data_IF_267227269351
#
_entry.id   IF_267227269351
#
_cell.length_a   1.000
_cell.length_b   1.000
_cell.length_c   1.000
_cell.angle_alpha   90.00
_cell.angle_beta   90.00
_cell.angle_gamma   90.00
#
_symmetry.space_group_name_H-M   'P 1'
#
loop_
_entity.id
_entity.type
_entity.pdbx_description
1 polymer ?
#
# COMPACT_ATOMS: atom_id res chain seq x y z
N UNK A 1 -13.88 -0.07 -14.13
CA UNK A 1 -13.93 -1.42 -12.71
C UNK A 1 -14.39 -2.53 -13.34
N UNK A 2 -13.27 -3.35 -12.95
CA UNK A 2 -13.10 -5.23 -13.48
C UNK A 2 -12.85 -5.81 -12.41
N UNK A 3 -13.06 -6.96 -12.70
CA UNK A 3 -12.72 -8.29 -11.43
C UNK A 3 -11.84 -9.20 -12.46
N UNK A 4 -10.81 -9.82 -11.18
CA UNK A 4 -10.17 -10.77 -11.27
C UNK A 4 -10.62 -12.20 -10.55
N UNK A 5 -11.17 -12.91 -11.33
CA UNK A 5 -11.35 -14.06 -10.21
C UNK A 5 -10.46 -14.91 -10.02
N UNK A 6 -9.92 -15.01 -8.37
CA UNK A 6 -8.90 -15.86 -7.39
C UNK A 6 -9.35 -17.00 -7.74
N UNK A 7 -8.89 -18.59 -6.96
CA UNK A 7 -9.00 -19.67 -6.55
C UNK A 7 -10.18 -19.53 -5.59
N UNK A 8 -10.13 -18.57 -4.52
CA UNK A 8 -10.92 -18.23 -3.56
C UNK A 8 -11.42 -17.34 -3.07
N UNK A 9 -11.85 -16.12 -4.55
CA UNK A 9 -12.85 -15.38 -4.38
C UNK A 9 -12.57 -14.42 -5.37
N UNK A 10 -12.78 -13.02 -5.23
CA UNK A 10 -12.43 -12.09 -6.29
C UNK A 10 -11.44 -10.78 -5.99
N UNK A 11 -11.04 -10.27 -7.14
CA UNK A 11 -10.15 -9.40 -6.81
C UNK A 11 -10.65 -7.86 -7.43
N UNK A 12 -10.97 -6.84 -7.29
CA UNK A 12 -11.65 -5.83 -8.10
C UNK A 12 -10.22 -5.14 -8.69
N UNK A 13 -10.55 -3.99 -9.33
CA UNK A 13 -9.55 -3.79 -10.18
C UNK A 13 -9.89 -2.36 -11.00
N UNK A 14 -8.83 -1.31 -11.19
CA UNK A 14 -9.40 -0.37 -12.33
C UNK A 14 -7.75 -0.32 -12.80
N UNK A 15 -8.31 0.21 -14.42
CA UNK A 15 -6.76 0.45 -15.15
C UNK A 15 -7.32 1.88 -15.44
N UNK A 16 -6.09 2.64 -15.76
CA UNK A 16 -6.39 4.15 -16.12
C UNK A 16 -4.82 4.55 -17.07
N UNK A 17 -5.07 4.77 -18.42
CA UNK A 17 -4.37 5.55 -19.06
C UNK A 17 -3.93 4.57 -20.45
N UNK A 18 -2.96 4.59 -20.89
CA UNK A 18 -2.79 4.21 -22.49
C UNK A 18 -2.53 2.71 -22.57
N UNK A 19 -3.52 1.66 -23.25
CA UNK A 19 -2.83 0.44 -23.37
C UNK A 19 -1.64 -0.24 -23.31
N UNK A 20 -1.09 0.72 -24.27
CA UNK A 20 0.47 0.10 -24.73
C UNK A 20 1.37 0.75 -23.99
N UNK A 21 1.21 1.71 -23.04
CA UNK A 21 2.03 2.37 -21.97
C UNK A 21 3.15 1.44 -20.86
N UNK A 22 3.98 1.29 -20.31
CA UNK A 22 4.69 0.68 -19.29
C UNK A 22 3.48 0.57 -18.10
N UNK A 23 3.60 -0.44 -17.54
CA UNK A 23 2.34 -0.96 -16.40
C UNK A 23 3.00 -0.48 -15.16
N UNK A 24 2.31 0.04 -14.13
CA UNK A 24 2.26 0.56 -12.79
C UNK A 24 1.24 -0.10 -12.06
N UNK A 25 1.92 -0.79 -11.03
CA UNK A 25 0.88 -1.62 -9.94
C UNK A 25 0.69 -0.63 -8.79
N UNK A 26 -0.17 0.12 -8.61
CA UNK A 26 -0.31 0.37 -7.26
C UNK A 26 -0.75 -0.38 -5.81
N UNK A 27 -0.81 -0.38 -4.51
CA UNK A 27 -1.33 -1.31 -4.08
C UNK A 27 -1.19 -0.38 -2.17
N UNK A 28 -2.51 -0.65 -2.10
CA UNK A 28 -3.34 0.24 -0.48
C UNK A 28 -2.60 0.14 0.36
N UNK A 29 -2.76 1.12 1.29
CA UNK A 29 -2.39 1.18 2.77
C UNK A 29 -3.44 0.20 2.92
N UNK A 30 -3.24 -0.29 4.39
CA UNK A 30 -4.43 -1.38 5.26
C UNK A 30 -5.38 -0.23 5.73
N UNK A 31 -6.82 -0.99 5.59
CA UNK A 31 -7.89 0.01 5.51
C UNK A 31 -8.16 1.05 4.84
N UNK A 32 -7.68 0.53 3.53
CA UNK A 32 -8.16 1.45 2.21
C UNK A 32 -8.60 1.02 1.75
N UNK A 33 -9.21 1.67 0.12
CA UNK A 33 -9.18 1.10 -1.22
C UNK A 33 -8.88 2.15 -2.36
N UNK A 34 -8.57 0.93 -3.29
CA UNK A 34 -7.89 1.62 -4.44
C UNK A 34 -8.04 3.35 -4.44
N UNK A 35 -8.62 3.83 -4.00
CA UNK A 35 -9.43 5.26 -4.31
C UNK A 35 -8.25 6.10 -3.35
N UNK A 36 -7.71 5.91 -2.34
CA UNK A 36 -6.51 5.77 -2.18
C UNK A 36 -5.50 7.00 -3.03
N UNK A 37 -5.78 6.55 -4.34
CA UNK A 37 -4.43 7.27 -5.17
C UNK A 37 -5.39 7.95 -6.40
N UNK A 38 -6.20 8.53 -6.05
CA UNK A 38 -7.30 9.17 -7.04
C UNK A 38 -6.27 10.41 -7.63
N UNK A 39 -5.60 10.98 -6.23
CA UNK A 39 -4.49 12.64 -6.34
C UNK A 39 -3.71 11.91 -7.75
N UNK A 40 -3.16 10.51 -7.57
CA UNK A 40 -1.81 10.39 -9.01
C UNK A 40 -2.52 10.16 -9.85
N UNK A 41 -3.50 9.94 -10.04
CA UNK A 41 -3.92 9.23 -11.57
C UNK A 41 -4.05 10.03 -12.53
N UNK A 42 -4.51 11.37 -12.76
CA UNK A 42 -4.52 12.46 -13.44
C UNK A 42 -3.22 12.60 -14.24
N UNK A 43 -2.39 12.40 -13.55
CA UNK A 43 -0.66 12.17 -13.91
C UNK A 43 -0.19 11.42 -14.75
N UNK A 44 -0.46 10.11 -13.48
CA UNK A 44 0.28 9.11 -13.95
C UNK A 44 -0.48 8.44 -14.81
N UNK A 45 -1.39 8.59 -15.48
CA UNK A 45 -2.27 8.10 -16.50
C UNK A 45 -1.46 9.25 -18.01
N UNK A 46 -1.24 9.33 -17.90
CA UNK A 46 -1.09 10.30 -19.05
C UNK A 46 0.88 9.34 -20.39
N UNK A 47 0.84 8.47 -19.14
CA UNK A 47 2.31 8.05 -18.99
C UNK A 47 2.66 6.51 -19.11
N UNK A 48 1.60 6.27 -18.06
CA UNK A 48 1.82 4.82 -17.48
C UNK A 48 0.15 4.37 -17.56
N UNK A 49 0.31 2.74 -18.03
CA UNK A 49 -1.29 2.01 -17.79
C UNK A 49 -0.74 1.63 -16.22
N UNK A 50 -1.28 2.17 -15.25
CA UNK A 50 -1.91 2.38 -14.27
C UNK A 50 -3.00 1.56 -13.49
N UNK A 51 -2.51 0.20 -13.22
CA UNK A 51 -3.50 -0.74 -12.41
C UNK A 51 -3.73 -0.46 -10.81
N UNK A 52 -4.75 -0.15 -10.54
CA UNK A 52 -4.62 0.08 -8.73
C UNK A 52 -6.28 -1.09 -8.59
N UNK A 53 -6.01 -1.80 -7.13
CA UNK A 53 -7.08 -2.71 -6.97
C UNK A 53 -7.19 -2.85 -5.47
N UNK A 54 -7.93 -3.05 -5.66
CA UNK A 54 -8.39 -3.26 -3.95
C UNK A 54 -7.88 -4.67 -3.23
N UNK A 55 -7.25 -4.55 -2.15
CA UNK A 55 -6.22 -5.43 -1.29
C UNK A 55 -7.52 -6.20 -0.99
N UNK A 56 -7.50 -8.16 -0.99
CA UNK A 56 -8.21 -9.11 -0.52
C UNK A 56 -8.86 -8.33 0.96
N UNK A 57 -9.88 -8.42 1.05
CA UNK A 57 -10.71 -8.22 2.30
C UNK A 57 -11.16 -6.35 2.63
N UNK A 58 -10.60 -5.95 1.19
CA UNK A 58 -10.63 -4.27 1.15
C UNK A 58 -11.96 -3.81 0.00
N UNK A 59 -12.41 -2.94 0.40
CA UNK A 59 -13.11 -2.23 -1.17
C UNK A 59 -14.08 -3.04 -1.68
N UNK A 60 -14.10 -4.10 -2.44
CA UNK A 60 -15.06 -4.20 -3.04
C UNK A 60 -14.48 -5.81 -3.89
N UNK A 61 -13.10 -6.06 -2.97
CA UNK A 61 -12.43 -7.11 -2.97
C UNK A 61 -12.84 -8.31 -2.08
N UNK A 62 -13.14 -9.86 -2.52
CA UNK A 62 -13.65 -10.55 -1.66
C UNK A 62 -13.09 -10.62 -0.27
N UNK A 63 -13.76 -11.25 0.85
CA UNK A 63 -13.18 -10.92 2.12
C UNK A 63 -13.42 -12.79 2.42
N UNK A 64 -12.30 -13.34 2.14
CA UNK A 64 -12.14 -14.71 2.57
C UNK A 64 -11.63 -15.18 4.13
N UNK A 65 -11.76 -16.40 3.93
CA UNK A 65 -11.17 -16.67 5.18
C UNK A 65 -9.46 -16.50 5.68
N UNK A 66 -9.75 -15.65 7.02
CA UNK A 66 -8.01 -15.41 7.34
C UNK A 66 -7.22 -16.67 8.34
N UNK A 67 -6.32 -16.66 8.88
CA UNK A 67 -5.48 -15.19 8.54
C UNK A 67 -5.26 -15.29 7.14
N UNK A 68 -4.48 -13.69 6.70
CA UNK A 68 -4.22 -13.37 5.33
C UNK A 68 -2.23 -13.60 5.94
N UNK A 69 -1.35 -13.62 5.16
CA UNK A 69 -0.08 -13.55 4.57
C UNK A 69 0.39 -12.07 3.48
N UNK A 70 1.35 -11.81 3.89
CA UNK A 70 2.17 -10.85 2.76
C UNK A 70 2.60 -11.54 1.30
N UNK A 71 2.85 -13.04 1.65
CA UNK A 71 3.37 -13.57 0.67
C UNK A 71 1.29 -13.99 -0.50
N UNK A 72 0.56 -14.58 0.61
CA UNK A 72 -0.88 -14.72 0.00
C UNK A 72 -1.10 -13.45 -1.04
N UNK A 73 -1.21 -12.02 -0.53
CA UNK A 73 -1.26 -10.55 -1.11
C UNK A 73 -0.42 -10.52 -1.89
N UNK A 74 1.03 -10.82 -2.18
CA UNK A 74 2.00 -10.90 -3.27
C UNK A 74 1.25 -11.96 -4.27
N UNK A 75 0.62 -12.95 -4.15
CA UNK A 75 0.43 -14.13 -5.12
C UNK A 75 -0.81 -13.27 -5.70
N UNK A 76 -1.51 -12.53 -5.33
CA UNK A 76 -3.07 -11.72 -5.99
C UNK A 76 -2.31 -11.26 -6.65
N UNK A 77 -1.76 -10.18 -6.60
CA UNK A 77 -0.61 -9.30 -7.28
C UNK A 77 -0.04 -10.12 -8.90
N UNK A 78 0.48 -10.62 -8.71
CA UNK A 78 1.23 -11.92 -9.34
C UNK A 78 -0.07 -12.51 -10.28
N UNK A 79 -0.85 -13.55 -10.02
CA UNK A 79 -2.05 -13.19 -10.45
C UNK A 79 -3.12 -12.51 -11.30
N UNK A 80 -2.95 -10.84 -11.08
CA UNK A 80 -3.85 -10.02 -11.54
C UNK A 80 -2.46 -9.66 -12.84
N UNK A 81 -1.08 -9.47 -12.49
CA UNK A 81 -0.36 -9.06 -13.84
C UNK A 81 -0.29 -10.54 -15.16
N UNK A 82 -0.25 -11.63 -14.01
CA UNK A 82 -0.94 -13.18 -15.47
C UNK A 82 -2.23 -12.47 -16.44
N UNK A 83 -3.11 -12.44 -15.05
CA UNK A 83 -4.72 -12.50 -16.66
C UNK A 83 -4.59 -10.87 -17.04
N UNK A 84 -3.52 -9.76 -16.96
CA UNK A 84 -3.53 -8.97 -17.56
C UNK A 84 -2.96 -9.43 -18.72
N UNK A 85 -1.66 -10.11 -18.95
CA UNK A 85 -0.98 -10.49 -19.56
C UNK A 85 0.62 -9.56 -20.07
N UNK A 86 0.75 -9.37 -18.49
CA UNK A 86 1.95 -8.35 -18.05
C UNK A 86 3.12 -9.05 -17.59
N UNK A 87 3.92 -9.36 -18.48
CA UNK A 87 5.64 -9.71 -18.34
C UNK A 87 6.49 -9.16 -17.23
N UNK A 88 6.19 -7.93 -17.07
CA UNK A 88 7.20 -7.09 -16.12
C UNK A 88 6.28 -5.98 -15.87
N UNK A 89 6.16 -5.24 -14.40
CA UNK A 89 5.89 -4.05 -14.74
C UNK A 89 6.65 -3.07 -13.00
N UNK A 90 6.31 -1.79 -13.12
CA UNK A 90 6.73 -1.07 -11.97
C UNK A 90 5.34 -1.34 -10.94
N UNK A 91 5.85 -1.65 -9.72
CA UNK A 91 5.01 -1.54 -8.03
C UNK A 91 5.33 -0.45 -7.56
N UNK A 92 3.89 0.53 -6.87
CA UNK A 92 4.07 1.36 -5.75
C UNK A 92 3.14 0.97 -4.70
N UNK A 93 3.52 0.56 -3.21
CA UNK A 93 2.43 0.14 -2.39
C UNK A 93 2.68 1.20 -1.03
N UNK A 94 2.05 1.42 -0.44
CA UNK A 94 2.31 2.33 0.38
C UNK A 94 1.58 1.52 1.97
N UNK A 95 2.69 1.55 3.40
CA UNK A 95 2.37 0.92 3.94
C UNK A 95 2.64 -0.92 4.25
N UNK A 96 1.47 -1.63 4.32
CA UNK A 96 0.73 -2.72 4.06
C UNK A 96 1.24 -3.03 2.33
N UNK A 97 0.80 -1.94 1.43
CA UNK A 97 1.11 -2.47 0.22
C UNK A 97 2.72 -2.55 0.03
N UNK A 98 3.21 -1.76 0.50
CA UNK A 98 4.98 -1.64 0.75
C UNK A 98 5.59 -2.85 1.13
N UNK A 99 5.19 -3.54 2.27
CA UNK A 99 5.23 -5.22 2.81
C UNK A 99 5.24 -5.56 1.47
N UNK A 100 4.21 -6.27 0.82
CA UNK A 100 3.60 -6.65 -0.70
C UNK A 100 4.77 -6.18 -1.79
N UNK A 101 5.26 -5.00 -1.58
CA UNK A 101 6.14 -4.88 -2.78
C UNK A 101 7.61 -5.47 -2.14
N UNK A 102 7.55 -5.21 -1.07
CA UNK A 102 9.19 -6.07 -0.79
C UNK A 102 8.81 -7.82 -1.04
N UNK A 103 7.73 -8.11 -0.67
CA UNK A 103 7.54 -9.64 -0.89
C UNK A 103 7.92 -10.10 -2.50
N UNK A 104 7.15 -9.00 -2.62
CA UNK A 104 7.52 -9.52 -5.08
C UNK A 104 8.85 -9.11 -5.16
N UNK A 105 9.31 -8.02 -4.84
CA UNK A 105 11.03 -8.03 -4.72
C UNK A 105 12.11 -9.07 -4.60
N UNK A 106 10.96 -10.08 -3.60
CA UNK A 106 12.61 -10.95 -3.08
C UNK A 106 12.14 -12.20 -3.63
N UNK A 107 10.52 -12.68 -3.68
CA UNK A 107 10.42 -13.68 -4.40
C UNK A 107 10.07 -13.89 -6.12
N UNK A 108 9.80 -12.64 -6.45
CA UNK A 108 9.59 -12.82 -8.19
C UNK A 108 10.39 -11.12 -8.41
N UNK A 109 11.60 -11.36 -8.38
CA UNK A 109 12.58 -9.94 -8.91
C UNK A 109 12.21 -9.98 -10.63
N UNK A 110 12.32 -11.17 -11.47
CA UNK A 110 11.86 -10.55 -12.34
C UNK A 110 10.72 -9.98 -13.25
N UNK A 111 10.13 -10.02 -12.37
CA UNK A 111 8.46 -9.49 -12.87
C UNK A 111 8.61 -8.05 -12.64
N UNK A 112 9.67 -7.26 -11.62
CA UNK A 112 9.61 -6.09 -10.95
C UNK A 112 10.59 -5.52 -11.73
N UNK A 113 10.43 -4.13 -12.73
CA UNK A 113 11.27 -3.11 -13.05
C UNK A 113 11.77 -2.05 -11.94
N UNK A 114 11.02 -1.61 -11.69
CA UNK A 114 11.16 -0.60 -10.28
C UNK A 114 10.13 -0.79 -8.64
N UNK A 115 10.77 -0.80 -7.91
CA UNK A 115 9.75 -0.74 -6.81
C UNK A 115 9.61 0.88 -6.01
N UNK A 116 8.30 0.69 -5.73
CA UNK A 116 8.27 2.39 -5.10
C UNK A 116 7.63 1.56 -3.47
N UNK A 117 8.30 1.89 -2.83
CA UNK A 117 8.37 1.85 -1.09
C UNK A 117 7.94 3.11 -0.39
N UNK A 118 6.77 2.87 -0.24
CA UNK A 118 5.85 4.41 0.44
C UNK A 118 5.36 4.28 1.73
N UNK A 119 5.82 5.01 2.95
CA UNK A 119 5.62 4.83 4.54
C UNK A 119 5.11 3.29 4.85
N UNK A 120 6.22 2.90 4.67
CA UNK A 120 6.14 1.21 4.93
C UNK A 120 8.31 1.01 6.17
N UNK A 121 7.63 -0.22 6.68
CA UNK A 121 9.02 -0.64 7.19
C UNK A 121 8.92 -1.94 6.97
N UNK A 122 10.31 -2.65 6.70
CA UNK A 122 10.40 -3.89 6.41
C UNK A 122 9.56 -5.16 7.71
N UNK A 123 9.76 -4.52 9.03
CA UNK A 123 8.59 -4.78 10.09
C UNK A 123 7.44 -3.31 10.18
N UNK A 124 6.20 -3.89 10.37
CA UNK A 124 5.60 -2.86 10.69
C UNK A 124 5.10 -3.16 12.46
N UNK A 125 5.33 -2.08 13.39
CA UNK A 125 5.21 -2.53 14.82
C UNK A 125 5.77 -3.60 15.58
N UNK A 126 4.86 -4.48 16.22
CA UNK A 126 4.91 -5.62 16.83
C UNK A 126 3.44 -6.48 16.88
N UNK A 127 3.83 -7.91 17.23
CA UNK A 127 2.62 -8.65 17.54
C UNK A 127 1.83 -8.37 18.98
N UNK A 128 2.17 -7.70 19.84
CA UNK A 128 1.18 -7.13 20.84
C UNK A 128 0.18 -6.25 20.86
N UNK A 129 0.67 -4.86 19.75
CA UNK A 129 0.43 -3.89 19.35
C UNK A 129 -0.77 -4.68 18.48
N UNK A 130 -0.37 -5.08 17.24
CA UNK A 130 -1.56 -5.77 16.31
C UNK A 130 -2.59 -6.74 16.69
N UNK A 131 -1.84 -7.96 18.02
CA UNK A 131 -3.14 -8.56 18.56
C UNK A 131 -4.06 -7.62 19.14
N UNK A 132 -4.02 -6.66 20.24
CA UNK A 132 -4.61 -5.70 20.47
C UNK A 132 -5.98 -5.35 19.51
N UNK A 133 -5.42 -5.07 18.52
CA UNK A 133 -5.99 -4.47 17.39
C UNK A 133 -6.83 -5.63 16.75
N UNK A 134 -6.72 -6.51 16.36
CA UNK A 134 -7.39 -7.67 16.00
C UNK A 134 -8.73 -7.97 17.11
N UNK A 135 -7.90 -8.44 18.34
CA UNK A 135 -8.96 -8.67 19.45
C UNK A 135 -9.99 -7.59 19.52
N UNK A 136 -9.92 -6.36 19.47
CA UNK A 136 -10.77 -5.06 19.60
C UNK A 136 -11.84 -5.06 18.18
N UNK A 137 -11.23 -5.21 16.97
CA UNK A 137 -11.89 -5.64 15.75
C UNK A 137 -12.96 -6.54 16.06
N UNK A 138 -12.61 -7.55 16.26
CA UNK A 138 -13.34 -8.78 16.47
C UNK A 138 -14.26 -9.20 17.78
N UNK A 139 -14.07 -8.29 18.92
CA UNK A 139 -15.11 -8.05 19.84
C UNK A 139 -15.88 -7.07 19.59
N UNK A 140 -15.54 -5.80 18.86
CA UNK A 140 -16.30 -4.74 18.29
C UNK A 140 -17.31 -4.62 16.97
N UNK A 141 -16.64 -5.61 15.87
CA UNK A 141 -17.06 -5.31 14.71
C UNK A 141 -17.16 -4.47 13.68
N UNK A 142 -18.05 -4.13 13.49
CA UNK A 142 -18.49 -2.77 12.11
C UNK A 142 -18.29 -1.40 13.20
N UNK A 143 -18.84 -1.36 14.65
CA UNK A 143 -18.43 -0.15 15.45
C UNK A 143 -17.26 -0.25 15.59
N UNK A 144 -16.38 -1.30 15.87
CA UNK A 144 -14.92 -0.80 16.17
C UNK A 144 -14.31 -0.32 15.25
N UNK A 145 -14.91 -0.83 13.77
CA UNK A 145 -14.01 -0.27 12.44
C UNK A 145 -14.16 1.14 12.52
N UNK A 146 -15.33 1.71 12.76
CA UNK A 146 -15.74 3.13 12.91
C UNK A 146 -15.26 4.06 13.93
N UNK A 147 -15.28 3.42 15.26
CA UNK A 147 -14.35 3.90 16.29
C UNK A 147 -13.13 4.41 16.15
N UNK A 148 -12.07 3.23 14.96
CA UNK A 148 -10.95 3.65 14.51
C UNK A 148 -10.62 4.88 14.00
N UNK A 149 -11.79 5.60 13.49
CA UNK A 149 -11.35 6.76 12.60
C UNK A 149 -10.87 8.24 13.24
N UNK A 150 -11.14 8.57 14.40
CA UNK A 150 -10.56 9.63 14.81
C UNK A 150 -8.98 8.79 15.18
N UNK A 151 -8.73 8.36 15.88
CA UNK A 151 -7.30 7.85 16.29
C UNK A 151 -6.53 7.59 14.39
N UNK A 152 -6.73 7.32 13.36
CA UNK A 152 -6.99 7.18 11.94
C UNK A 152 -6.15 8.45 11.03
N UNK A 153 -6.86 9.52 11.49
CA UNK A 153 -6.89 10.78 10.78
C UNK A 153 -5.54 11.10 11.79
N UNK A 154 -5.36 11.06 12.88
CA UNK A 154 -4.59 11.92 13.46
C UNK A 154 -2.66 11.15 13.47
N UNK A 155 -2.80 9.52 12.85
CA UNK A 155 -1.69 9.04 12.38
C UNK A 155 -1.38 9.01 10.86
N UNK A 156 -3.06 9.23 10.03
CA UNK A 156 -2.52 9.30 8.27
C UNK A 156 -2.47 10.67 8.11
N UNK A 157 -2.81 11.89 8.79
CA UNK A 157 -2.38 13.18 8.43
C UNK A 157 -1.94 14.44 9.17
N UNK A 158 -1.14 14.98 8.60
CA UNK A 158 -0.58 16.22 10.09
C UNK A 158 -1.67 16.80 10.24
N UNK A 159 -1.68 17.92 11.67
CA UNK A 159 -2.62 18.12 11.70
C UNK A 159 -3.12 19.66 11.27
N UNK A 160 -2.03 20.13 10.41
CA UNK A 160 -2.25 21.02 9.38
C UNK A 160 -3.13 20.66 7.96
N UNK A 161 -2.71 19.41 7.92
CA UNK A 161 -3.33 19.22 6.88
C UNK A 161 -4.63 18.81 6.50
N UNK A 162 -5.17 18.00 7.50
CA UNK A 162 -6.29 17.51 7.94
C UNK A 162 -7.30 18.61 8.64
N UNK A 163 -6.68 20.02 9.27
CA UNK A 163 -7.70 20.90 9.46
C UNK A 163 -7.99 21.79 8.52
N UNK A 164 -6.70 21.98 7.21
CA UNK A 164 -7.21 22.66 5.91
C UNK A 164 -7.66 22.18 4.46
N UNK A 165 -7.75 20.76 5.01
CA UNK A 165 -8.30 19.74 3.82
C UNK A 165 -9.41 18.67 4.60
N UNK A 166 -10.39 18.99 5.61
CA UNK A 166 -10.90 17.77 6.07
C UNK A 166 -12.05 17.02 5.23
N UNK A 167 -12.80 17.89 4.49
CA UNK A 167 -13.06 16.85 3.49
C UNK A 167 -12.20 15.73 2.50
N UNK A 168 -11.06 15.99 2.25
CA UNK A 168 -10.61 14.85 1.81
C UNK A 168 -9.76 13.97 2.93
N UNK A 169 -9.76 14.52 4.40
CA UNK A 169 -9.53 13.46 5.39
C UNK A 169 -10.72 12.44 5.82
N UNK A 170 -11.58 13.08 6.09
CA UNK A 170 -13.00 12.59 6.07
C UNK A 170 -13.51 11.41 5.17
N UNK A 171 -12.67 11.55 3.84
CA UNK A 171 -13.13 10.71 2.40
C UNK A 171 -12.34 9.32 2.50
N UNK A 172 -11.09 9.54 2.93
CA UNK A 172 -9.78 8.99 3.08
C UNK A 172 -10.42 7.65 4.22
N UNK A 173 -10.95 8.43 5.52
CA UNK A 173 -10.65 7.62 6.49
C UNK A 173 -12.24 6.80 6.09
N UNK A 174 -12.90 7.16 5.98
CA UNK A 174 -14.33 6.80 5.33
C UNK A 174 -14.06 5.08 5.06
N UNK A 175 -13.06 4.82 4.02
CA UNK A 175 -12.45 3.62 3.62
C UNK A 175 -12.30 2.47 4.68
N UNK A 176 -11.70 3.21 5.77
CA UNK A 176 -11.19 2.40 7.35
C UNK A 176 -12.82 1.93 8.00
N UNK A 177 -13.74 2.79 7.94
CA UNK A 177 -15.07 2.56 8.84
C UNK A 177 -15.51 1.65 7.94
N UNK A 178 -16.04 1.86 6.76
CA UNK A 178 -16.23 0.60 5.43
C UNK A 178 -15.48 -0.51 5.30
N UNK A 179 -14.60 -0.63 6.02
CA UNK A 179 -13.67 -2.19 5.21
C UNK A 179 -14.18 -3.07 6.31
N UNK A 180 -14.44 -4.18 5.63
CA UNK A 180 -14.98 -5.52 6.37
C UNK A 180 -14.35 -5.42 7.68
N UNK A 181 -14.82 -6.22 8.89
CA UNK A 181 -13.83 -6.40 9.82
C UNK A 181 -13.49 -7.58 9.74
N UNK A 182 -13.54 -8.65 9.21
CA UNK A 182 -12.89 -9.72 9.04
C UNK A 182 -11.85 -9.94 8.35
N UNK A 183 -12.35 -8.90 6.98
CA UNK A 183 -10.99 -8.90 5.84
C UNK A 183 -10.02 -7.58 6.54
N UNK A 184 -10.06 -6.47 7.32
CA UNK A 184 -9.11 -5.80 8.33
C UNK A 184 -8.41 -7.09 8.89
N UNK A 185 -9.00 -7.76 9.84
CA UNK A 185 -8.64 -8.20 10.98
C UNK A 185 -7.59 -9.64 10.32
N UNK A 186 -8.22 -9.89 9.50
CA UNK A 186 -6.76 -10.96 8.33
C UNK A 186 -5.89 -10.10 7.99
N UNK A 187 -5.89 -9.34 7.47
CA UNK A 187 -4.90 -8.63 6.72
C UNK A 187 -3.96 -7.94 7.71
N UNK A 188 -4.81 -7.49 9.58
CA UNK A 188 -3.72 -6.81 10.33
C UNK A 188 -2.52 -8.32 10.88
N UNK A 189 -3.34 -9.58 10.41
CA UNK A 189 -2.63 -10.48 11.15
C UNK A 189 -1.36 -10.56 9.96
N UNK A 190 -1.40 -10.59 8.35
CA UNK A 190 -0.15 -10.55 7.51
C UNK A 190 0.75 -9.32 8.03
N UNK A 191 0.55 -8.39 8.63
CA UNK A 191 1.49 -6.90 8.92
C UNK A 191 1.73 -7.94 10.25
N UNK A 192 1.24 -8.41 11.17
CA UNK A 192 2.20 -8.80 12.05
C UNK A 192 2.94 -9.74 11.69
N UNK A 193 2.54 -10.39 11.07
CA UNK A 193 3.62 -11.58 10.92
C UNK A 193 4.91 -11.45 9.70
N UNK A 194 4.35 -10.24 9.01
CA UNK A 194 5.42 -9.77 8.11
C UNK A 194 7.05 -9.25 8.54
N UNK A 195 8.00 -9.79 8.55
CA UNK A 195 9.50 -9.00 8.41
C UNK A 195 10.39 -10.11 7.19
N UNK A 196 11.03 -9.03 6.76
CA UNK A 196 11.30 -8.90 5.88
C UNK A 196 13.38 -8.06 6.19
N UNK A 197 13.40 -8.24 7.11
CA UNK A 197 14.67 -7.46 7.68
C UNK A 197 16.06 -7.85 7.27
N UNK A 198 15.97 -9.66 7.66
CA UNK A 198 16.90 -9.88 6.63
C UNK A 198 17.22 -10.57 5.48
N UNK A 199 15.92 -10.25 4.30
CA UNK A 199 15.74 -10.21 3.53
C UNK A 199 16.10 -9.45 2.14
N UNK A 200 16.02 -8.21 2.71
CA UNK A 200 15.86 -7.01 2.05
C UNK A 200 17.25 -6.56 1.14
N UNK A 201 18.23 -7.41 1.38
CA UNK A 201 19.54 -7.45 -0.08
C UNK A 201 19.57 -8.32 -1.25
N UNK A 202 18.22 -8.81 -1.02
CA UNK A 202 17.57 -9.96 -2.17
C UNK A 202 17.11 -9.17 -3.70
N UNK A 203 16.51 -7.90 -2.67
CA UNK A 203 15.94 -6.96 -3.82
C UNK A 203 16.55 -6.47 -5.09
N UNK A 204 16.68 -6.95 -5.93
CA UNK A 204 17.09 -6.21 -7.38
C UNK A 204 16.88 -5.26 -8.16
N UNK A 205 15.76 -5.07 -7.96
CA UNK A 205 14.89 -4.36 -8.80
C UNK A 205 14.98 -2.66 -8.39
N UNK A 206 15.45 -1.66 -9.25
CA UNK A 206 15.30 -0.26 -8.70
C UNK A 206 14.96 0.61 -8.11
N UNK A 207 14.98 0.72 -6.64
CA UNK A 207 14.25 0.92 -5.67
C UNK A 207 14.24 2.57 -5.08
N UNK A 208 12.74 3.17 -4.82
CA UNK A 208 12.80 4.38 -4.14
C UNK A 208 12.01 4.05 -3.09
N UNK A 209 12.38 4.32 -1.73
CA UNK A 209 11.85 4.37 -0.81
C UNK A 209 11.25 6.30 -0.41
N UNK A 210 9.91 5.95 -0.04
CA UNK A 210 9.01 7.53 0.48
C UNK A 210 8.76 7.14 1.67
N UNK A 211 9.06 7.98 2.06
CA UNK A 211 9.05 8.58 3.42
C UNK A 211 8.50 9.89 4.22
N UNK A 212 6.91 9.89 5.17
CA UNK A 212 6.33 11.31 5.63
C UNK A 212 7.78 11.72 7.04
N UNK A 213 7.75 13.00 6.95
CA UNK A 213 8.82 13.16 8.10
C UNK A 213 7.97 13.39 9.81
N UNK A 214 6.60 13.27 9.16
CA UNK A 214 5.45 13.49 10.79
C UNK A 214 5.25 11.76 10.58
N UNK A 215 5.24 10.90 9.69
CA UNK A 215 4.79 9.41 10.22
C UNK A 215 5.54 9.04 11.46
N UNK A 216 4.10 8.67 12.30
CA UNK A 216 4.66 8.11 13.40
C UNK A 216 4.20 6.23 13.49
N UNK A 217 3.77 5.96 12.46
CA UNK A 217 3.80 4.25 12.52
C UNK A 217 4.93 3.46 11.57
N UNK A 218 5.82 4.71 10.47
CA UNK A 218 6.94 4.37 9.64
C UNK A 218 7.49 5.24 9.62
N UNK A 219 8.52 5.41 10.49
CA UNK A 219 9.30 6.51 10.24
C UNK A 219 10.37 6.95 9.25
N UNK A 220 11.13 7.93 8.98
CA UNK A 220 12.42 8.25 8.08
C UNK A 220 13.23 6.81 8.18
N UNK A 221 13.31 6.85 10.01
CA UNK A 221 14.68 6.16 10.16
C UNK A 221 14.35 4.55 9.72
N UNK A 222 12.74 3.95 9.39
CA UNK A 222 12.90 2.69 8.77
C UNK A 222 12.81 2.53 7.23
N UNK A 223 12.52 4.02 6.47
CA UNK A 223 13.16 4.45 5.27
C UNK A 223 14.47 4.22 5.46
N UNK A 224 15.18 4.47 5.94
CA UNK A 224 17.04 4.30 6.15
C UNK A 224 17.73 2.91 6.07
N UNK A 225 16.97 2.29 7.75
CA UNK A 225 16.90 1.02 7.56
C UNK A 225 17.00 -0.02 5.88
N UNK A 226 15.74 0.85 5.30
CA UNK A 226 15.10 -0.42 4.20
C UNK A 226 16.55 0.13 2.92
N UNK A 227 16.77 1.38 2.80
CA UNK A 227 17.69 2.15 1.70
C UNK A 227 19.16 1.45 1.96
N UNK A 228 19.94 1.22 3.59
CA UNK A 228 21.00 0.50 3.70
C UNK A 228 21.55 -0.74 3.44
N UNK A 229 20.08 -1.34 2.91
CA UNK A 229 20.07 -2.87 2.95
C UNK A 229 19.58 -3.23 1.66
N UNK A 230 18.94 -2.65 0.94
CA UNK A 230 18.57 -2.73 -0.94
C UNK A 230 19.65 -2.09 -1.47
N UNK A 231 20.08 -2.87 -2.51
CA UNK A 231 21.83 -1.90 -3.21
C UNK A 231 20.80 -1.05 -4.16
N UNK A 232 21.37 0.53 -4.26
CA UNK A 232 21.25 1.38 -4.98
C UNK A 232 19.88 2.09 -4.84
N UNK A 233 19.31 1.59 -3.48
CA UNK A 233 17.95 2.48 -3.42
C UNK A 233 18.15 4.00 -3.18
N UNK A 234 17.24 4.46 -3.32
CA UNK A 234 17.37 6.01 -3.21
C UNK A 234 16.03 6.20 -2.08
N UNK A 235 16.05 7.27 -1.46
CA UNK A 235 14.98 7.70 -0.16
C UNK A 235 14.79 9.33 -0.42
N UNK A 236 13.35 9.57 -0.59
CA UNK A 236 12.81 10.87 -0.95
C UNK A 236 11.98 11.22 0.95
N UNK A 237 12.21 12.33 1.37
CA UNK A 237 11.31 12.22 2.69
C UNK A 237 10.43 13.57 2.13
N UNK A 238 9.02 13.77 3.02
CA UNK A 238 7.76 14.69 2.42
C UNK A 238 7.87 15.39 3.82
N UNK A 239 7.32 16.63 3.42
CA UNK A 239 6.83 17.15 4.99
C UNK A 239 5.09 16.29 5.03
N UNK A 240 5.04 15.26 5.42
CA UNK A 240 3.69 14.76 5.47
C UNK A 240 3.51 13.60 6.95
N UNK A 241 2.27 12.89 6.79
CA UNK A 241 2.17 11.87 7.72
C UNK A 241 2.07 10.74 7.19
N UNK A 242 1.31 9.82 7.32
CA UNK A 242 1.60 8.35 7.19
C UNK A 242 1.20 8.14 5.48
N UNK A 243 -0.23 8.99 5.18
CA UNK A 243 -0.43 8.94 3.46
C UNK A 243 0.05 10.27 3.21
N UNK A 244 1.51 10.09 2.53
CA UNK A 244 2.26 11.11 1.96
C UNK A 244 1.72 11.22 0.59
N UNK A 245 1.35 10.76 -0.12
CA UNK A 245 0.74 10.47 -1.27
C UNK A 245 -0.39 11.40 -1.48
N UNK A 246 -1.01 11.38 -0.46
CA UNK A 246 -2.35 12.40 -0.66
C UNK A 246 -1.99 13.66 0.23
N UNK A 247 -1.04 13.47 1.42
CA UNK A 247 -0.67 14.84 1.56
C UNK A 247 0.01 15.94 0.74
N UNK A 248 1.30 15.12 0.35
CA UNK A 248 2.37 15.60 -0.77
C UNK A 248 2.11 15.86 -2.12
N UNK A 249 0.65 15.17 -2.45
CA UNK A 249 0.08 15.31 -3.74
C UNK A 249 0.64 15.29 -4.97
N UNK A 250 1.20 16.48 -5.41
CA UNK A 250 1.82 16.67 -6.89
C UNK A 250 3.30 16.40 -6.59
N UNK A 251 3.34 16.98 -5.64
CA UNK A 251 5.52 16.43 -5.38
C UNK A 251 5.78 15.14 -4.63
N UNK A 252 4.96 14.67 -4.43
CA UNK A 252 4.78 12.47 -4.60
C UNK A 252 4.71 12.17 -5.85
N UNK A 253 3.62 12.91 -6.51
CA UNK A 253 3.20 12.42 -7.88
C UNK A 253 4.45 12.57 -8.91
N UNK A 254 5.50 14.05 -8.62
CA UNK A 254 6.10 14.44 -9.67
C UNK A 254 7.42 13.41 -9.08
N UNK A 255 7.66 12.80 -7.84
CA UNK A 255 8.62 12.02 -7.58
C UNK A 255 8.47 10.79 -8.03
N UNK A 256 7.44 10.27 -7.67
CA UNK A 256 7.75 8.69 -8.54
C UNK A 256 7.56 9.02 -9.86
N UNK A 257 6.72 9.82 -10.79
CA UNK A 257 6.95 9.79 -11.78
C UNK A 257 8.29 10.21 -12.80
N UNK A 258 9.41 10.97 -11.71
CA UNK A 258 10.99 11.06 -12.32
C UNK A 258 11.70 10.05 -12.01
N UNK A 259 11.23 9.05 -10.87
CA UNK A 259 12.12 7.80 -10.37
C UNK A 259 11.48 7.02 -11.77
N UNK A 260 10.27 6.77 -11.87
CA UNK A 260 9.67 5.55 -12.86
C UNK A 260 10.67 6.19 -14.15
N UNK A 261 10.70 7.10 -14.97
CA UNK A 261 11.29 7.12 -16.18
C UNK A 261 12.84 7.30 -15.99
N UNK A 262 13.71 6.92 -14.95
CA UNK A 262 14.89 6.97 -14.50
C UNK A 262 15.41 5.23 -14.96
#
# INVERSE_FOLDING_TARGET
VATLQLADGVLNYQIDGPADAPVLVMSNSLGTSLGMWDVQIPELSKSFRVVRYDTRGHGDSSVTEGPYSIEQLGRDVLALLDELKVERAAFCGLSMGGLIGQWLGINAPKRFTHLVLCNTASKIGNAEGWNSRIDTVNAGGAKAMADLRDGSIARWFTPEYSAANPAVADRIVSMLATTNPAGYVANCAAVRDADFREQLGQIEAKTLIICGTGDAVTTPEDGRFMQQRIAGAQQVDFHAAHLSNVEAGDTFTDALISFLKS
#
